data_IF_700555096454
#
_entry.id   IF_700555096454
#
_cell.length_a   1.000
_cell.length_b   1.000
_cell.length_c   1.000
_cell.angle_alpha   90.00
_cell.angle_beta   90.00
_cell.angle_gamma   90.00
#
_symmetry.space_group_name_H-M   'P 1'
#
loop_
_entity.id
_entity.type
_entity.pdbx_description
1 polymer ?
#
# COMPACT_ATOMS: atom_id res chain seq x y z
N UNK A 1 -26.03 24.45 2.08
CA UNK A 1 -24.97 24.28 0.59
C UNK A 1 -23.72 23.26 1.34
N UNK A 2 -23.39 22.06 1.01
CA UNK A 2 -22.57 21.08 1.47
C UNK A 2 -21.45 21.82 0.61
N UNK A 3 -20.48 22.01 1.19
CA UNK A 3 -19.34 22.29 0.79
C UNK A 3 -18.76 20.22 0.42
N UNK A 4 -18.63 20.27 -0.74
CA UNK A 4 -17.41 19.39 -1.78
C UNK A 4 -15.82 19.97 -1.10
N UNK A 5 -15.60 18.41 -0.33
CA UNK A 5 -14.00 18.68 0.02
C UNK A 5 -13.99 17.99 -1.34
N UNK A 6 -13.53 18.60 -2.41
CA UNK A 6 -12.66 18.21 -3.66
C UNK A 6 -11.48 17.76 -2.81
N UNK A 7 -11.19 16.76 -3.24
CA UNK A 7 -9.69 16.27 -2.84
C UNK A 7 -8.90 16.91 -3.81
N UNK A 8 -7.88 17.48 -3.13
CA UNK A 8 -6.69 17.98 -3.84
C UNK A 8 -6.59 17.53 -5.19
N UNK A 9 -6.95 17.41 -6.53
CA UNK A 9 -5.76 16.93 -8.02
C UNK A 9 -4.73 17.52 -7.55
N UNK A 10 -3.32 16.94 -7.90
CA UNK A 10 -1.99 17.71 -8.22
C UNK A 10 -1.94 17.21 -9.37
N UNK A 11 -2.07 18.07 -10.64
CA UNK A 11 -1.48 17.56 -11.99
C UNK A 11 0.02 17.79 -11.54
N UNK A 12 0.64 16.71 -12.53
CA UNK A 12 2.06 16.52 -12.67
C UNK A 12 2.47 16.86 -14.39
N UNK A 13 3.34 17.60 -14.47
CA UNK A 13 4.09 17.81 -15.93
C UNK A 13 4.52 16.53 -16.55
N UNK A 14 3.95 15.48 -16.78
CA UNK A 14 4.40 14.15 -17.17
C UNK A 14 2.97 13.44 -17.83
N UNK A 15 3.68 12.64 -18.66
CA UNK A 15 2.62 11.96 -19.83
C UNK A 15 2.31 10.73 -18.78
N UNK A 16 0.52 10.58 -19.13
CA UNK A 16 0.00 9.91 -18.66
C UNK A 16 -0.54 8.24 -19.29
N UNK A 17 0.87 7.40 -19.09
CA UNK A 17 0.91 6.08 -19.63
C UNK A 17 0.99 5.24 -19.05
N UNK A 18 0.86 3.60 -19.22
CA UNK A 18 1.42 2.62 -18.08
C UNK A 18 3.09 2.91 -18.66
N UNK A 19 3.88 2.81 -19.65
CA UNK A 19 4.82 2.88 -19.75
C UNK A 19 5.53 4.10 -19.23
N UNK A 20 5.01 5.55 -18.86
CA UNK A 20 5.39 6.19 -18.38
C UNK A 20 5.50 6.35 -16.26
N UNK A 21 5.02 5.24 -16.11
CA UNK A 21 4.68 5.19 -14.49
C UNK A 21 6.08 5.47 -13.61
N UNK A 22 7.21 5.13 -13.87
CA UNK A 22 8.07 5.38 -13.31
C UNK A 22 8.62 6.61 -13.30
N UNK A 23 8.14 7.69 -14.59
CA UNK A 23 8.33 9.09 -14.30
C UNK A 23 7.26 10.10 -13.64
N UNK A 24 6.03 9.30 -13.60
CA UNK A 24 4.95 9.74 -12.67
C UNK A 24 5.12 9.94 -11.34
N UNK A 25 5.70 8.80 -10.93
CA UNK A 25 6.00 8.06 -9.34
C UNK A 25 7.41 9.22 -9.18
N UNK A 26 8.35 9.45 -9.96
CA UNK A 26 9.38 10.40 -9.65
C UNK A 26 9.30 11.87 -9.37
N UNK A 27 8.06 12.18 -10.08
CA UNK A 27 7.22 13.92 -10.14
C UNK A 27 7.01 13.71 -8.60
N UNK A 28 6.21 12.43 -8.61
CA UNK A 28 5.10 13.04 -7.05
C UNK A 28 6.53 12.81 -5.98
N UNK A 29 6.82 11.78 -5.93
CA UNK A 29 8.02 11.74 -4.79
C UNK A 29 8.65 13.31 -4.63
N UNK A 30 8.73 13.83 -6.20
CA UNK A 30 9.60 14.75 -5.52
C UNK A 30 8.59 15.89 -4.92
N UNK A 31 7.83 15.96 -5.92
CA UNK A 31 6.03 16.91 -5.17
C UNK A 31 6.01 16.62 -3.41
N UNK A 32 6.13 15.67 -3.20
CA UNK A 32 5.82 15.24 -1.98
C UNK A 32 6.98 15.64 -0.86
N UNK A 33 7.81 15.49 -1.72
CA UNK A 33 9.12 15.80 -0.36
C UNK A 33 9.13 17.65 -0.52
N UNK A 34 9.40 17.97 -1.55
CA UNK A 34 9.17 19.60 -1.88
C UNK A 34 7.55 20.48 -0.86
N UNK A 35 6.49 19.83 -0.58
CA UNK A 35 5.38 19.85 -0.44
C UNK A 35 4.90 19.59 1.30
N UNK A 36 5.60 18.46 1.58
CA UNK A 36 4.61 17.89 2.42
C UNK A 36 6.13 16.86 3.49
N UNK A 37 7.55 16.90 3.03
CA UNK A 37 7.92 15.76 3.90
C UNK A 37 8.22 16.23 5.25
N UNK A 38 8.02 17.31 5.43
CA UNK A 38 7.52 18.21 7.18
C UNK A 38 6.32 17.96 8.11
N UNK A 39 5.48 17.53 7.08
CA UNK A 39 3.89 17.98 7.30
C UNK A 39 3.54 16.43 7.41
N UNK A 40 3.78 15.37 7.22
CA UNK A 40 3.86 13.80 7.42
C UNK A 40 4.69 13.36 7.70
N UNK A 41 4.56 11.97 8.58
CA UNK A 41 5.41 10.58 8.83
C UNK A 41 5.11 9.63 7.79
N UNK A 42 4.12 9.52 7.05
CA UNK A 42 4.29 8.15 6.32
C UNK A 42 3.45 8.82 4.63
N UNK A 43 3.57 8.21 4.07
CA UNK A 43 3.22 8.43 2.36
C UNK A 43 3.22 6.74 2.21
N UNK A 44 1.79 7.18 1.16
CA UNK A 44 1.13 5.86 0.69
C UNK A 44 0.95 5.98 -0.46
N UNK A 45 1.10 5.09 -1.23
CA UNK A 45 1.08 5.06 -2.64
C UNK A 45 -0.40 3.83 -2.77
N UNK A 46 -1.14 4.34 -3.22
CA UNK A 46 -1.99 3.13 -4.07
C UNK A 46 -2.14 3.58 -5.66
N UNK A 47 -3.01 2.37 -6.15
CA UNK A 47 -3.95 2.91 -7.52
C UNK A 47 -5.26 2.87 -7.43
N UNK A 48 -6.03 3.64 -8.49
CA UNK A 48 -7.21 4.09 -8.19
C UNK A 48 -8.16 2.43 -8.33
N UNK A 49 -8.00 1.39 -8.26
CA UNK A 49 -8.46 0.22 -8.13
C UNK A 49 -8.06 -0.53 -6.85
N UNK A 50 -7.26 0.15 -6.17
CA UNK A 50 -6.94 -0.59 -4.87
C UNK A 50 -8.00 -0.21 -3.32
N UNK A 51 -8.34 -0.71 -2.64
CA UNK A 51 -8.87 -0.06 -1.70
C UNK A 51 -8.55 -0.62 -0.30
N UNK A 52 -8.00 0.20 0.65
CA UNK A 52 -7.27 0.64 1.77
C UNK A 52 -8.14 0.45 2.83
N UNK A 53 -8.24 0.10 3.91
CA UNK A 53 -8.63 -0.12 5.29
C UNK A 53 -7.34 1.21 6.23
N UNK A 54 -7.72 2.26 6.48
CA UNK A 54 -7.35 3.19 6.66
C UNK A 54 -6.82 3.16 8.23
N UNK A 55 -7.94 2.62 8.82
CA UNK A 55 -7.57 2.40 10.01
C UNK A 55 -6.51 0.64 10.08
N UNK A 56 -6.78 0.20 9.68
CA UNK A 56 -5.67 -0.86 9.67
C UNK A 56 -4.56 -0.73 9.71
N UNK A 57 -4.36 0.35 8.17
CA UNK A 57 -2.48 0.67 7.80
C UNK A 57 -2.62 1.77 8.98
N UNK A 58 -2.98 2.60 9.74
CA UNK A 58 -2.78 3.57 10.79
C UNK A 58 -1.98 2.21 12.17
N UNK A 59 -3.24 1.17 12.34
CA UNK A 59 -2.75 0.47 13.41
C UNK A 59 -1.29 -0.03 13.14
N UNK A 60 -1.15 -0.42 12.11
CA UNK A 60 -0.22 -1.61 11.51
C UNK A 60 1.51 -0.13 11.43
N UNK A 61 1.18 1.00 11.28
CA UNK A 61 1.96 1.59 11.67
C UNK A 61 2.56 2.16 13.05
N UNK A 62 1.79 2.32 14.02
CA UNK A 62 1.46 3.15 15.35
C UNK A 62 3.01 2.60 16.37
N UNK A 63 3.24 1.66 16.03
CA UNK A 63 5.00 1.21 16.70
C UNK A 63 6.48 0.98 15.52
N UNK A 64 6.18 2.02 14.10
CA UNK A 64 7.17 2.05 13.86
C UNK A 64 7.53 3.11 13.74
N UNK A 65 8.80 3.22 13.51
CA UNK A 65 9.71 5.04 13.76
C UNK A 65 9.65 5.51 12.78
N UNK A 66 9.20 6.59 12.01
CA UNK A 66 9.07 7.26 10.39
C UNK A 66 10.52 8.16 10.09
N UNK A 67 11.68 8.46 11.17
CA UNK A 67 12.70 8.83 11.10
C UNK A 67 13.51 7.62 10.54
N UNK A 68 13.08 6.26 10.59
CA UNK A 68 14.08 5.38 9.89
C UNK A 68 13.82 5.02 8.85
N UNK A 69 14.58 4.89 7.88
CA UNK A 69 14.23 4.85 6.35
C UNK A 69 13.42 3.64 5.52
N UNK A 70 12.29 3.31 6.39
CA UNK A 70 11.13 1.94 6.56
C UNK A 70 10.86 2.00 4.91
N UNK A 71 9.72 0.80 4.74
CA UNK A 71 9.28 0.86 3.70
C UNK A 71 8.48 -0.56 3.48
N UNK A 72 6.62 -0.46 3.37
CA UNK A 72 6.28 -2.00 3.89
C UNK A 72 5.51 -1.61 2.26
N UNK A 73 4.84 -3.21 1.96
CA UNK A 73 4.00 -3.43 0.82
C UNK A 73 4.17 -5.05 0.81
N UNK A 74 3.20 -5.46 -0.27
CA UNK A 74 3.62 -7.24 -0.28
C UNK A 74 4.29 -7.14 -0.88
N UNK A 75 5.67 -8.25 -0.80
CA UNK A 75 7.13 -8.38 -1.67
C UNK A 75 7.20 -8.93 -2.36
N UNK A 76 7.78 -9.08 -3.65
CA UNK A 76 7.74 -9.58 -4.70
C UNK A 76 9.61 -9.63 -4.82
N UNK A 77 9.91 -11.03 -5.17
CA UNK A 77 11.49 -11.37 -5.43
C UNK A 77 12.17 -11.68 -6.58
N UNK A 78 10.96 -11.45 -7.95
CA UNK A 78 11.66 -11.47 -9.50
C UNK A 78 12.48 -10.67 -9.97
N UNK A 79 12.36 -9.66 -9.56
CA UNK A 79 12.96 -8.63 -10.92
C UNK A 79 14.11 -7.61 -10.24
N UNK A 80 14.31 -7.29 -8.80
CA UNK A 80 15.00 -7.31 -8.06
C UNK A 80 15.53 -7.90 -7.14
N UNK A 81 16.70 -8.18 -6.94
CA UNK A 81 17.84 -8.83 -5.97
C UNK A 81 17.18 -8.13 -4.67
N UNK A 82 17.18 -9.11 -3.93
CA UNK A 82 16.85 -8.92 -2.52
C UNK A 82 15.36 -8.32 -2.63
N UNK A 83 14.46 -8.38 -3.46
CA UNK A 83 13.04 -8.48 -3.78
C UNK A 83 12.62 -6.76 -3.84
N UNK A 84 11.20 -6.22 -3.68
CA UNK A 84 10.56 -4.91 -3.91
C UNK A 84 8.86 -5.01 -3.71
N UNK A 85 8.59 -4.55 -3.43
CA UNK A 85 7.17 -4.09 -2.94
C UNK A 85 6.40 -4.07 -4.32
N UNK A 86 5.05 -4.91 -4.37
CA UNK A 86 4.44 -4.29 -5.69
C UNK A 86 2.98 -3.21 -5.45
N UNK A 87 3.56 -2.42 -6.64
CA UNK A 87 2.89 -1.20 -6.59
C UNK A 87 1.51 -1.83 -7.00
N UNK A 88 0.63 -2.18 -7.15
CA UNK A 88 -0.87 -2.23 -7.17
C UNK A 88 -1.44 -3.00 -5.82
N UNK A 89 -0.81 -3.52 -4.62
CA UNK A 89 -0.98 -3.85 -3.72
C UNK A 89 -0.71 -2.48 -2.73
N UNK A 90 -0.50 -1.59 -3.11
CA UNK A 90 -0.07 -0.39 -2.27
C UNK A 90 1.50 -0.59 -1.85
N UNK A 91 1.90 0.43 -1.40
CA UNK A 91 3.20 0.99 -0.80
C UNK A 91 3.37 2.05 0.00
N UNK A 92 3.51 1.41 1.51
CA UNK A 92 4.06 3.20 2.39
C UNK A 92 5.58 3.31 2.61
N UNK A 93 5.89 4.62 2.39
CA UNK A 93 7.18 4.85 2.81
C UNK A 93 7.17 5.59 4.00
N UNK A 94 7.97 5.55 4.93
CA UNK A 94 8.83 6.39 5.58
C UNK A 94 9.19 7.88 5.53
N UNK A 95 8.87 8.87 6.20
CA UNK A 95 9.41 10.70 6.10
C UNK A 95 11.11 10.30 5.22
N UNK A 96 11.72 9.72 5.87
CA UNK A 96 12.96 9.08 6.32
C UNK A 96 13.39 8.45 4.81
N UNK A 97 12.76 7.73 4.42
CA UNK A 97 12.50 6.76 3.13
C UNK A 97 12.73 7.75 1.83
N UNK A 98 11.25 8.56 2.07
CA UNK A 98 10.79 9.24 0.95
C UNK A 98 12.21 10.64 0.50
N UNK A 99 12.56 11.01 2.06
CA UNK A 99 13.64 12.04 1.88
C UNK A 99 14.80 11.15 1.18
N UNK A 100 15.48 9.65 1.80
CA UNK A 100 16.60 9.44 0.69
C UNK A 100 16.71 8.76 -0.71
N UNK A 101 15.07 8.58 -1.00
CA UNK A 101 14.89 8.29 -2.23
C UNK A 101 15.01 9.54 -3.36
N UNK A 102 14.77 10.80 -3.01
CA UNK A 102 14.44 12.29 -3.60
C UNK A 102 16.16 12.36 -3.52
N UNK A 103 16.61 13.15 -2.28
CA UNK A 103 17.81 13.44 -2.28
C UNK A 103 19.22 12.86 -2.45
N UNK A 104 19.31 11.61 -1.65
CA UNK A 104 20.18 10.29 -2.28
C UNK A 104 20.25 9.68 -3.50
N UNK A 105 18.58 9.37 -3.81
CA UNK A 105 18.75 8.59 -4.35
C UNK A 105 18.33 9.13 -6.21
N UNK A 106 16.90 10.16 -6.42
CA UNK A 106 17.42 10.54 -7.61
C UNK A 106 18.00 11.67 -8.06
N UNK A 107 18.15 12.69 -6.80
CA UNK A 107 19.28 13.75 -7.10
C UNK A 107 21.00 13.40 -7.30
N UNK A 108 21.39 12.31 -7.00
CA UNK A 108 22.50 12.19 -6.61
C UNK A 108 22.62 10.96 -7.81
N UNK A 109 21.44 10.58 -8.86
CA UNK A 109 21.60 9.42 -9.72
C UNK A 109 21.77 8.41 -9.65
N UNK A 110 21.96 7.82 -8.43
CA UNK A 110 21.31 5.99 -7.84
C UNK A 110 20.31 5.76 -8.21
N UNK A 111 19.11 6.13 -8.74
CA UNK A 111 17.93 5.79 -9.07
C UNK A 111 18.44 5.87 -10.62
N UNK A 112 17.22 5.16 -11.41
CA UNK A 112 17.14 4.82 -12.76
C UNK A 112 16.85 6.70 -13.70
N UNK A 113 17.57 6.81 -14.56
CA UNK A 113 17.30 8.43 -14.56
C UNK A 113 15.77 8.60 -15.87
N UNK A 114 15.91 7.34 -16.68
CA UNK A 114 14.96 7.43 -17.63
C UNK A 114 13.59 7.06 -17.08
N UNK A 115 12.38 7.17 -17.63
CA UNK A 115 10.98 6.71 -17.26
C UNK A 115 10.64 5.61 -17.27
N UNK A 116 11.35 4.07 -18.41
CA UNK A 116 11.31 3.45 -18.80
C UNK A 116 11.29 2.00 -18.14
N UNK A 117 10.62 1.47 -17.36
CA UNK A 117 10.57 -0.03 -16.59
C UNK A 117 9.14 0.04 -15.44
N UNK A 118 8.75 -1.03 -15.07
CA UNK A 118 8.09 -1.19 -13.64
C UNK A 118 8.26 -0.35 -12.55
N UNK A 119 7.86 0.55 -12.22
CA UNK A 119 7.24 1.85 -11.11
C UNK A 119 7.62 0.94 -10.01
N UNK A 120 7.48 -0.28 -9.32
CA UNK A 120 7.71 -0.54 -8.32
C UNK A 120 9.21 -1.37 -8.50
N UNK A 121 9.18 -1.70 -9.15
CA UNK A 121 10.33 -2.67 -9.32
C UNK A 121 11.78 -1.67 -9.53
N UNK A 122 11.30 -0.52 -10.05
CA UNK A 122 12.18 0.62 -9.83
C UNK A 122 12.79 1.42 -8.93
N UNK A 123 11.25 1.77 -7.97
CA UNK A 123 11.13 2.21 -6.60
C UNK A 123 12.40 1.33 -5.71
N UNK A 124 11.62 -0.45 -6.24
CA UNK A 124 12.35 -1.06 -4.84
C UNK A 124 13.86 -1.03 -5.62
N UNK A 125 14.40 -0.90 -6.55
CA UNK A 125 15.97 -0.67 -6.76
C UNK A 125 16.85 0.25 -6.25
N UNK A 126 15.91 1.54 -6.20
CA UNK A 126 16.27 3.14 -5.85
C UNK A 126 16.56 2.95 -4.30
N UNK A 127 15.17 2.62 -3.38
CA UNK A 127 15.15 2.04 -2.17
C UNK A 127 16.49 1.29 -1.38
N UNK A 128 16.56 -0.02 -2.26
CA UNK A 128 17.63 -0.66 -1.75
C UNK A 128 19.52 0.31 -2.04
N UNK A 129 19.35 1.38 -2.98
CA UNK A 129 20.43 1.85 -3.21
C UNK A 129 20.47 2.86 -2.51
N UNK A 130 19.88 3.35 -1.65
CA UNK A 130 20.01 4.48 -0.62
C UNK A 130 19.65 3.83 0.43
N UNK A 131 19.88 2.75 0.91
CA UNK A 131 19.59 1.83 2.17
C UNK A 131 18.38 2.19 2.80
N UNK A 132 17.16 1.99 2.41
CA UNK A 132 16.12 1.87 2.72
C UNK A 132 15.89 0.28 3.69
N UNK A 133 15.19 0.11 4.39
CA UNK A 133 15.11 -1.01 4.89
C UNK A 133 13.42 -1.70 4.41
N UNK A 134 13.01 -2.63 3.87
CA UNK A 134 11.99 -3.34 3.68
C UNK A 134 11.51 -4.26 5.18
N UNK A 135 10.30 -3.95 5.68
CA UNK A 135 9.63 -4.32 7.15
C UNK A 135 8.85 -5.94 6.89
N UNK A 136 9.30 -6.87 7.20
CA UNK A 136 7.52 -7.71 7.33
C UNK A 136 6.52 -6.80 7.38
N UNK A 137 5.38 -7.24 6.90
CA UNK A 137 4.17 -6.97 6.85
C UNK A 137 3.28 -7.82 7.15
N UNK A 138 3.20 -9.22 7.07
CA UNK A 138 2.55 -10.66 7.62
C UNK A 138 2.08 -9.98 9.13
N UNK A 139 1.59 -10.58 10.01
CA UNK A 139 1.08 -11.00 10.96
C UNK A 139 1.62 -11.82 11.63
N UNK A 140 1.91 -12.02 13.00
CA UNK A 140 2.08 -12.81 13.33
C UNK A 140 1.75 -14.15 13.51
N UNK A 141 0.61 -14.53 12.39
CA UNK A 141 0.41 -15.50 11.39
C UNK A 141 0.88 -16.07 10.41
N UNK A 142 1.69 -15.26 9.81
CA UNK A 142 2.73 -15.16 8.65
C UNK A 142 0.97 -15.07 7.59
N UNK A 143 0.02 -14.54 7.99
CA UNK A 143 -0.79 -13.54 6.87
C UNK A 143 -0.45 -12.22 6.58
N UNK A 144 -0.75 -13.05 5.29
CA UNK A 144 -0.83 -11.25 4.33
C UNK A 144 -1.90 -9.96 5.04
N UNK A 145 -1.32 -8.64 4.90
CA UNK A 145 -1.70 -6.99 5.07
C UNK A 145 -1.73 -7.08 3.88
N UNK A 146 -1.19 -6.66 2.90
CA UNK A 146 -1.40 -6.21 1.45
C UNK A 146 -1.95 -6.98 0.56
N UNK A 147 -2.27 -7.06 -0.84
CA UNK A 147 -2.62 -8.22 -1.71
C UNK A 147 -2.73 -7.41 -2.78
N UNK A 148 -2.01 -8.23 -4.03
CA UNK A 148 -1.64 -7.38 -5.14
C UNK A 148 -2.38 -7.91 -5.92
N UNK A 149 -3.80 -8.62 -5.77
CA UNK A 149 -4.50 -9.24 -6.12
C UNK A 149 -5.87 -8.99 -5.36
N UNK A 150 -7.26 -9.28 -6.42
CA UNK A 150 -8.38 -9.15 -5.72
C UNK A 150 -8.39 -9.82 -4.38
N UNK A 151 -9.10 -9.80 -3.35
CA UNK A 151 -8.72 -10.42 -2.25
C UNK A 151 -9.80 -11.97 -2.73
N UNK A 152 -10.62 -11.92 -2.92
CA UNK A 152 -11.56 -13.29 -3.76
C UNK A 152 -10.75 -14.34 -3.92
N UNK A 153 -9.15 -14.06 -4.65
CA UNK A 153 -8.35 -14.92 -4.98
C UNK A 153 -7.56 -15.80 -3.91
N UNK A 154 -7.66 -14.84 -2.81
CA UNK A 154 -6.95 -15.24 -1.55
C UNK A 154 -8.11 -16.24 -0.42
N UNK A 155 -8.62 -15.85 -0.47
CA UNK A 155 -10.35 -16.35 0.12
C UNK A 155 -10.53 -17.53 -0.32
N UNK A 156 -10.43 -17.56 -1.68
CA UNK A 156 -11.23 -18.97 -2.67
C UNK A 156 -9.95 -19.74 -3.19
N UNK A 157 -9.34 -20.98 -2.42
CA UNK A 157 -8.51 -21.69 -2.86
C UNK A 157 -8.44 -21.87 -4.55
N UNK A 158 -9.62 -21.96 -4.91
CA UNK A 158 -10.11 -22.90 -6.09
C UNK A 158 -10.13 -21.27 -7.44
N UNK A 159 -10.34 -20.24 -6.40
CA UNK A 159 -10.11 -19.07 -6.92
C UNK A 159 -8.51 -18.59 -7.77
N UNK A 160 -7.60 -19.08 -7.46
CA UNK A 160 -5.99 -19.43 -7.54
C UNK A 160 -5.09 -20.26 -8.27
N UNK A 161 -5.18 -20.71 -9.31
CA UNK A 161 -4.74 -21.81 -10.03
C UNK A 161 -3.49 -21.51 -9.55
N UNK A 162 -2.44 -22.80 -9.36
CA UNK A 162 -0.87 -22.89 -8.99
C UNK A 162 -0.54 -22.28 -10.31
N UNK A 163 -0.64 -22.24 -11.42
CA UNK A 163 0.17 -22.00 -12.74
C UNK A 163 0.25 -20.82 -12.74
N UNK A 164 -0.72 -19.63 -12.30
CA UNK A 164 -0.49 -18.11 -11.92
C UNK A 164 0.77 -17.66 -10.96
N UNK A 165 1.05 -16.15 -12.26
CA UNK A 165 2.06 -15.61 -11.63
C UNK A 165 2.43 -15.56 -10.96
N UNK A 166 1.54 -15.57 -9.59
CA UNK A 166 1.98 -14.78 -8.15
C UNK A 166 2.39 -15.87 -7.21
N UNK A 167 2.17 -17.41 -7.78
CA UNK A 167 3.18 -18.40 -6.83
C UNK A 167 4.78 -18.16 -6.97
N UNK A 168 5.06 -17.27 -8.58
CA UNK A 168 6.25 -17.20 -8.55
C UNK A 168 6.92 -16.19 -8.05
N UNK A 169 6.22 -15.11 -8.21
CA UNK A 169 6.63 -13.72 -7.59
C UNK A 169 6.93 -13.26 -5.89
N UNK A 170 5.84 -14.00 -5.86
CA UNK A 170 5.71 -13.47 -4.09
C UNK A 170 6.71 -14.22 -3.25
N UNK A 171 7.25 -13.74 -2.52
CA UNK A 171 8.44 -13.83 -1.80
C UNK A 171 7.95 -14.88 -0.57
N UNK A 172 7.36 -14.88 0.03
CA UNK A 172 6.86 -15.91 1.00
C UNK A 172 5.95 -16.82 0.61
N UNK A 173 5.66 -18.44 1.29
CA UNK A 173 4.26 -18.66 0.37
C UNK A 173 3.03 -18.39 0.36
N UNK A 174 2.45 -18.24 -1.07
CA UNK A 174 1.07 -17.92 -0.98
C UNK A 174 -0.05 -18.59 0.16
N UNK A 175 -1.11 -18.08 0.25
CA UNK A 175 -1.97 -18.94 1.27
C UNK A 175 -3.04 -18.59 0.95
N UNK A 176 -4.21 -19.29 0.81
CA UNK A 176 -5.33 -18.96 0.70
C UNK A 176 -6.32 -20.03 0.95
N UNK A 177 -7.40 -19.78 1.40
CA UNK A 177 -8.40 -20.30 2.15
C UNK A 177 -8.45 -19.32 3.78
N UNK A 178 -9.54 -19.92 4.50
CA UNK A 178 -10.21 -19.98 6.02
C UNK A 178 -8.42 -18.48 6.52
N UNK A 179 -7.14 -19.25 6.06
CA UNK A 179 -6.14 -18.79 6.88
C UNK A 179 -4.87 -17.74 5.98
N UNK A 180 -5.68 -17.13 4.83
CA UNK A 180 -4.90 -16.81 3.78
C UNK A 180 -4.53 -14.94 4.34
N UNK A 181 -5.63 -14.77 5.01
CA UNK A 181 -5.81 -13.45 4.91
C UNK A 181 -5.43 -12.58 6.55
N UNK A 182 -4.76 -11.42 7.25
CA UNK A 182 -4.87 -11.34 8.39
C UNK A 182 -6.08 -10.27 8.55
N UNK A 183 -6.45 -11.07 9.94
CA UNK A 183 -7.50 -9.92 10.36
C UNK A 183 -7.46 -8.12 10.76
N UNK A 184 -6.41 -7.99 10.24
CA UNK A 184 -6.03 -6.38 10.11
C UNK A 184 -5.19 -6.46 8.96
N UNK A 185 -5.82 -6.88 7.82
CA UNK A 185 -5.80 -6.93 6.38
C UNK A 185 -5.54 -5.01 5.99
N UNK A 186 -4.99 -4.61 5.36
CA UNK A 186 -4.75 -3.36 5.04
C UNK A 186 -5.27 -3.12 3.75
N UNK A 187 -4.55 -3.60 2.21
CA UNK A 187 -4.83 -3.16 1.10
C UNK A 187 -5.29 -4.08 0.11
N UNK A 188 -6.16 -4.09 -0.71
CA UNK A 188 -6.78 -5.11 -2.08
C UNK A 188 -6.64 -4.43 -3.19
N UNK A 189 -6.08 -5.42 -3.97
CA UNK A 189 -5.99 -4.32 -5.58
C UNK A 189 -6.95 -5.29 -6.17
N UNK A 190 -7.19 -4.29 -7.84
CA UNK A 190 -8.15 -5.24 -8.98
C UNK A 190 -9.16 -5.06 -8.41
N UNK A 191 -9.51 -4.22 -6.99
CA UNK A 191 -10.76 -4.01 -7.01
C UNK A 191 -11.49 -3.25 -7.93
N UNK A 192 -12.74 -3.32 -8.54
CA UNK A 192 -13.62 -2.95 -8.88
C UNK A 192 -14.68 -1.46 -8.26
N UNK A 193 -14.81 -0.61 -9.08
CA UNK A 193 -15.57 0.79 -8.57
C UNK A 193 -16.83 -0.13 -7.13
N UNK A 194 -17.29 -0.71 -7.83
CA UNK A 194 -18.74 -1.62 -7.16
C UNK A 194 -18.30 -2.57 -5.92
N UNK A 195 -17.16 -3.23 -6.07
CA UNK A 195 -16.65 -4.09 -4.95
C UNK A 195 -16.31 -2.63 -3.78
N UNK A 196 -15.60 -1.42 -4.53
CA UNK A 196 -15.24 -0.59 -3.30
C UNK A 196 -16.53 -0.17 -2.45
N UNK A 197 -17.74 0.49 -3.29
CA UNK A 197 -18.67 0.11 -2.27
C UNK A 197 -19.42 -0.77 -1.15
N UNK A 198 -19.37 -1.59 -1.30
CA UNK A 198 -19.41 -2.96 -0.90
C UNK A 198 -18.31 -3.19 0.01
N UNK A 199 -17.38 -3.11 -0.07
CA UNK A 199 -16.37 -3.17 1.18
C UNK A 199 -16.90 -2.32 2.05
N UNK A 200 -16.82 -0.96 1.64
CA UNK A 200 -17.05 0.07 2.10
C UNK A 200 -18.75 0.06 2.99
N UNK A 201 -20.11 -0.79 2.77
CA UNK A 201 -20.91 -0.62 3.55
C UNK A 201 -20.51 -1.75 4.65
N UNK A 202 -19.87 -3.54 3.94
CA UNK A 202 -19.57 -4.11 4.77
C UNK A 202 -18.70 -4.14 6.10
N UNK A 203 -17.59 -2.93 5.80
CA UNK A 203 -17.23 -2.69 6.81
C UNK A 203 -17.47 -1.51 8.09
N UNK A 204 -18.25 -0.46 7.44
CA UNK A 204 -18.38 0.49 7.79
C UNK A 204 -20.07 0.57 8.41
N UNK A 205 -20.89 0.22 7.65
CA UNK A 205 -22.07 0.72 7.81
C UNK A 205 -23.04 -1.01 7.69
N UNK A 206 -23.03 -1.80 7.90
CA UNK A 206 -23.46 -3.16 7.99
C UNK A 206 -22.98 -3.35 9.08
N UNK A 207 -24.42 -3.72 10.14
CA UNK A 207 -24.36 -4.67 11.48
C UNK A 207 -25.07 -5.48 11.21
N UNK A 208 -24.25 -6.50 12.12
CA UNK A 208 -24.62 -8.06 12.03
C UNK A 208 -24.90 -8.31 13.69
N UNK A 209 -26.16 -7.90 13.93
CA UNK A 209 -26.82 -8.11 15.27
C UNK A 209 -26.30 -9.32 16.07
N UNK A 210 -26.16 -9.64 17.16
CA UNK A 210 -25.66 -10.67 17.82
C UNK A 210 -24.49 -11.45 17.19
N UNK A 211 -23.29 -10.85 16.47
CA UNK A 211 -22.14 -11.15 15.75
C UNK A 211 -21.34 -11.34 16.44
N UNK A 212 -19.50 -11.84 15.46
CA UNK A 212 -19.51 -12.07 17.06
C UNK A 212 -18.28 -10.68 17.08
N UNK A 213 -18.76 -9.55 16.61
CA UNK A 213 -18.01 -8.37 16.91
C UNK A 213 -18.62 -7.26 17.44
N UNK A 214 -20.13 -7.93 18.60
CA UNK A 214 -20.52 -7.18 19.36
C UNK A 214 -19.91 -6.40 20.32
N UNK A 215 -18.84 -7.07 20.93
CA UNK A 215 -18.45 -7.14 21.88
C UNK A 215 -16.92 -6.06 21.97
N UNK A 216 -16.52 -5.56 21.16
CA UNK A 216 -15.57 -4.99 20.28
C UNK A 216 -15.84 -2.78 20.53
N UNK A 217 -16.94 -3.25 20.03
CA UNK A 217 -17.69 -1.80 19.82
C UNK A 217 -17.95 -1.05 20.58
N UNK A 218 -18.64 -1.65 21.64
CA UNK A 218 -20.24 -0.55 22.40
C UNK A 218 -19.20 -0.69 24.01
N UNK A 219 -17.83 -0.76 24.02
CA UNK A 219 -16.99 -0.07 25.32
C UNK A 219 -16.32 1.29 25.20
N UNK A 220 -15.81 1.49 23.68
CA UNK A 220 -14.28 2.26 23.84
C UNK A 220 -14.10 3.57 22.89
N UNK A 221 -15.30 3.66 22.27
CA UNK A 221 -15.26 4.75 21.05
C UNK A 221 -15.63 6.16 22.05
N UNK A 222 -14.73 6.81 22.37
CA UNK A 222 -15.09 8.44 22.52
C UNK A 222 -15.94 9.27 21.39
N UNK A 223 -17.08 10.03 22.33
CA UNK A 223 -17.82 10.62 21.06
C UNK A 223 -16.97 11.33 20.75
N UNK A 224 -17.50 11.26 18.84
CA UNK A 224 -16.86 11.88 18.31
C UNK A 224 -16.74 13.64 18.27
N UNK A 225 -15.48 14.17 18.10
CA UNK A 225 -15.82 15.42 18.54
C UNK A 225 -16.62 16.45 17.98
N UNK A 226 -17.31 17.52 18.94
CA UNK A 226 -18.51 18.50 18.30
C UNK A 226 -17.79 19.13 17.15
N UNK A 227 -18.67 19.77 16.02
CA UNK A 227 -18.36 20.43 14.70
C UNK A 227 -18.12 22.07 15.61
#
# INVERSE_FOLDING_TARGET
MSSSRQGAAVELSVAEERKALWAKTKAALVELHAKHLTKYEWFLKADDDTYVIVENLRFFLLDKDPSQPLYFGYPFRVIVPGGYVSGGAGYVLSREALRRVVEQGLMQGRCRPDGSSPEDAELGRCLKNVGAIRVETRDVLGRNRFFPLAIEHFLAASALPRTWWIWRYSMHPVQTGKNCCSDTAVAFHYVRPQSMYLFEYLLYHAKVLGGPDERIHLRQLPPPPEL
#
